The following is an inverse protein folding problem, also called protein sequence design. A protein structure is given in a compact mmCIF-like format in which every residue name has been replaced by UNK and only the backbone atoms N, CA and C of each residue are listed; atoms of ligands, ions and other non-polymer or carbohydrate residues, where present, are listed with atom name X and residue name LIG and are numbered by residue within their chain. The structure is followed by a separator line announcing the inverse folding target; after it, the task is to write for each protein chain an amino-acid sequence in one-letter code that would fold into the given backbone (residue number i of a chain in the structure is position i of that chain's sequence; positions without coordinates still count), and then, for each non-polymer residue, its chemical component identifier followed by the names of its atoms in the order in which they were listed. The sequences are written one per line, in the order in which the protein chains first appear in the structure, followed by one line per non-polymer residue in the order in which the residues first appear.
data_IF_854450781317
#
_entry.id   IF_854450781317
#
_cell.length_a   1.000
_cell.length_b   1.000
_cell.length_c   1.000
_cell.angle_alpha   90.00
_cell.angle_beta   90.00
_cell.angle_gamma   90.00
#
_symmetry.space_group_name_H-M   'P 1'
#
loop_
_entity.id
_entity.type
_entity.pdbx_description
1 polymer ?
#
# COMPACT_ATOMS: atom_id res chain seq x y z
N UNK A 1 29.95 48.85 48.68
CA UNK A 1 30.88 47.75 47.90
C UNK A 1 30.21 46.65 47.12
N UNK A 2 28.86 46.69 46.26
CA UNK A 2 29.33 46.33 44.89
C UNK A 2 29.00 44.88 44.48
N UNK A 3 28.06 45.25 43.81
CA UNK A 3 27.79 44.37 42.21
C UNK A 3 28.37 43.43 42.12
N UNK A 4 27.21 42.55 40.80
CA UNK A 4 26.48 42.94 39.59
C UNK A 4 25.83 41.23 39.36
N UNK A 5 24.55 41.50 39.09
CA UNK A 5 24.02 40.11 38.14
C UNK A 5 24.60 40.78 36.76
N UNK A 6 24.74 39.71 35.93
CA UNK A 6 23.88 39.21 35.00
C UNK A 6 24.41 38.11 34.32
N UNK A 7 24.05 37.45 33.31
CA UNK A 7 24.45 35.81 32.45
C UNK A 7 23.19 35.52 31.72
N UNK A 8 22.68 36.41 30.48
CA UNK A 8 21.75 35.71 30.01
C UNK A 8 21.96 34.23 29.00
N UNK A 9 20.66 33.63 28.91
CA UNK A 9 20.31 32.42 28.06
C UNK A 9 18.86 32.38 27.70
N UNK A 10 18.58 33.11 26.97
CA UNK A 10 17.49 32.92 26.18
C UNK A 10 17.65 31.64 24.98
N UNK A 11 16.51 30.40 24.98
CA UNK A 11 16.09 29.72 24.23
C UNK A 11 14.71 29.10 24.31
N UNK A 12 13.66 29.30 23.79
CA UNK A 12 12.49 28.54 23.11
C UNK A 12 11.79 27.79 23.91
N UNK A 13 10.62 27.97 24.60
CA UNK A 13 9.96 27.46 24.84
C UNK A 13 8.97 26.85 23.66
N UNK A 14 8.92 25.26 23.16
CA UNK A 14 8.05 25.20 21.86
C UNK A 14 6.46 24.72 22.83
N UNK A 15 5.83 25.77 22.91
CA UNK A 15 4.44 25.44 23.12
C UNK A 15 4.02 25.14 21.43
N UNK A 16 3.67 23.71 20.99
CA UNK A 16 2.59 23.60 20.13
C UNK A 16 1.34 22.82 20.26
N UNK A 17 0.64 23.96 20.32
CA UNK A 17 -0.48 23.61 19.92
C UNK A 17 -1.09 23.75 18.83
N UNK A 18 -1.49 22.59 18.76
CA UNK A 18 -2.84 21.91 17.88
C UNK A 18 -3.57 20.39 17.69
N UNK A 19 -4.70 21.19 18.59
CA UNK A 19 -5.70 19.74 17.48
C UNK A 19 -6.81 20.80 18.26
N UNK A 20 -7.64 22.05 17.26
CA UNK A 20 -8.79 22.55 17.32
C UNK A 20 -9.46 21.27 16.58
N UNK A 21 -10.45 20.93 16.92
CA UNK A 21 -11.43 20.33 16.17
C UNK A 21 -12.40 20.96 15.66
N UNK A 22 -12.57 20.39 13.93
CA UNK A 22 -13.88 21.22 13.47
C UNK A 22 -13.06 22.20 12.40
N UNK A 23 -11.89 22.20 11.46
CA UNK A 23 -12.73 22.96 10.69
C UNK A 23 -12.60 22.29 9.13
N UNK A 24 -14.31 22.28 8.50
CA UNK A 24 -14.38 22.30 7.09
C UNK A 24 -13.44 23.32 6.33
N UNK A 25 -12.60 22.98 5.57
CA UNK A 25 -11.84 23.79 4.73
C UNK A 25 -11.71 22.79 3.52
N UNK A 26 -12.57 23.57 2.83
CA UNK A 26 -12.79 23.67 1.08
C UNK A 26 -11.29 24.78 0.44
N UNK A 27 -10.08 24.17 -0.16
CA UNK A 27 -9.24 24.56 -1.03
C UNK A 27 -7.55 24.35 -0.81
N UNK A 28 -7.60 23.63 -1.88
CA UNK A 28 -6.00 23.94 -2.33
C UNK A 28 -5.30 23.08 -1.57
N UNK A 29 -4.85 21.99 -2.30
CA UNK A 29 -3.81 20.54 -2.42
C UNK A 29 -4.16 19.59 -3.28
N UNK A 30 -3.99 19.96 -4.89
CA UNK A 30 -4.17 19.00 -6.06
C UNK A 30 -4.10 17.59 -5.74
N UNK A 31 -4.63 16.87 -5.17
CA UNK A 31 -5.07 15.25 -4.84
C UNK A 31 -5.10 14.61 -3.88
N UNK A 32 -6.48 15.33 -2.90
CA UNK A 32 -7.13 13.93 -2.40
C UNK A 32 -6.72 12.40 -2.40
N UNK A 33 -6.12 12.20 -2.74
CA UNK A 33 -5.99 10.43 -3.20
C UNK A 33 -7.38 10.20 -2.18
N UNK A 34 -7.83 9.54 -3.48
CA UNK A 34 -9.39 8.69 -2.39
C UNK A 34 -8.97 7.49 -2.56
N UNK A 35 -8.70 7.31 -1.33
CA UNK A 35 -7.91 5.84 -1.17
C UNK A 35 -9.71 4.72 -0.84
N UNK A 36 -10.63 5.35 -1.34
CA UNK A 36 -11.99 4.54 -1.26
C UNK A 36 -11.73 3.53 -2.32
N UNK A 37 -11.56 4.01 -3.25
CA UNK A 37 -11.18 3.24 -4.66
C UNK A 37 -10.22 2.11 -4.77
N UNK A 38 -9.18 2.19 -3.80
CA UNK A 38 -8.46 0.81 -3.48
C UNK A 38 -8.21 0.20 -2.71
N UNK A 39 -8.06 -0.95 -3.06
CA UNK A 39 -8.21 -2.46 -2.03
C UNK A 39 -6.82 -3.16 -2.16
N UNK A 40 -5.69 -2.85 -1.02
CA UNK A 40 -4.94 -4.03 -0.80
C UNK A 40 -5.56 -4.87 -0.74
N UNK A 41 -4.43 -6.19 -1.92
CA UNK A 41 -4.72 -7.44 -1.97
C UNK A 41 -2.99 -8.10 -1.08
N UNK A 42 -3.52 -9.31 -0.39
CA UNK A 42 -2.37 -9.76 0.02
C UNK A 42 -1.62 -10.95 -0.65
N UNK A 43 -0.75 -11.43 -1.24
CA UNK A 43 -0.45 -12.62 -1.89
C UNK A 43 0.79 -13.13 -0.77
N UNK A 44 0.20 -14.69 -0.16
CA UNK A 44 1.47 -15.40 0.28
C UNK A 44 0.68 -16.71 0.36
N UNK A 45 1.87 -17.48 0.42
CA UNK A 45 1.59 -18.92 -0.06
C UNK A 45 0.71 -19.14 -1.01
N UNK A 46 0.52 -18.59 -2.18
CA UNK A 46 -0.55 -18.86 -2.76
C UNK A 46 -1.77 -18.83 -3.08
N UNK A 47 -2.34 -18.27 -1.53
CA UNK A 47 -2.94 -17.63 -1.63
C UNK A 47 -3.90 -16.14 -1.86
N UNK A 48 -4.64 -15.23 -1.96
CA UNK A 48 -4.84 -14.00 -2.30
C UNK A 48 -5.52 -13.53 -1.55
N UNK A 49 -6.04 -12.26 -0.66
CA UNK A 49 -6.72 -11.87 0.19
C UNK A 49 -7.13 -10.57 0.35
N UNK A 50 -8.39 -10.14 -0.02
CA UNK A 50 -8.16 -8.74 0.66
C UNK A 50 -7.59 -8.52 1.86
N UNK A 51 -6.40 -7.34 2.31
CA UNK A 51 -6.51 -6.76 3.25
C UNK A 51 -6.10 -5.21 4.03
N UNK A 52 -7.44 -4.73 4.22
CA UNK A 52 -7.74 -3.41 4.62
C UNK A 52 -6.42 -2.84 5.21
N UNK A 53 -5.71 -4.17 6.48
CA UNK A 53 -4.66 -3.46 7.04
C UNK A 53 -3.58 -3.20 6.71
N UNK A 54 -3.46 -3.98 5.33
CA UNK A 54 -1.70 -2.97 4.49
C UNK A 54 -1.72 -2.27 4.34
N UNK A 55 -2.99 -1.48 4.51
CA UNK A 55 -2.76 0.59 3.80
C UNK A 55 -1.94 0.93 5.01
N UNK A 56 -2.06 0.52 6.09
CA UNK A 56 -1.36 1.37 7.42
C UNK A 56 -0.22 0.37 7.46
N UNK A 57 0.15 -0.70 7.04
CA UNK A 57 0.89 -1.31 7.76
C UNK A 57 0.20 -2.57 9.24
N UNK A 58 -0.54 -2.72 8.88
CA UNK A 58 -1.10 -3.34 10.08
C UNK A 58 -1.85 -4.61 9.81
N UNK A 59 -1.25 -5.09 8.73
CA UNK A 59 -1.96 -6.34 7.46
C UNK A 59 -1.82 -7.46 8.47
N UNK A 60 -2.46 -8.75 8.66
CA UNK A 60 -1.61 -9.80 9.31
C UNK A 60 -0.30 -10.34 9.19
N UNK A 61 0.11 -10.26 7.83
CA UNK A 61 1.52 -10.24 7.74
C UNK A 61 2.19 -9.16 7.88
N UNK A 62 1.87 -8.59 8.20
CA UNK A 62 3.05 -7.32 8.33
C UNK A 62 3.27 -7.35 10.23
N UNK A 63 1.29 -7.40 10.39
CA UNK A 63 1.84 -7.13 12.30
C UNK A 63 3.16 -8.15 13.33
N UNK A 64 4.03 -6.75 14.05
CA UNK A 64 5.18 -8.01 15.23
C UNK A 64 6.19 -8.34 14.08
N UNK A 65 6.12 -7.49 12.54
CA UNK A 65 7.52 -7.18 11.67
C UNK A 65 8.35 -6.22 11.68
N UNK A 66 9.76 -6.15 11.96
CA UNK A 66 10.60 -5.15 12.22
C UNK A 66 11.04 -4.69 10.36
N UNK A 67 10.04 -3.74 9.90
CA UNK A 67 11.12 -3.62 7.99
C UNK A 67 12.09 -2.94 8.24
N UNK A 68 12.81 -3.50 7.28
CA UNK A 68 14.33 -2.83 6.83
C UNK A 68 14.38 -2.82 5.33
N UNK A 69 15.75 -2.13 4.73
CA UNK A 69 15.83 -2.28 3.35
C UNK A 69 16.93 -3.21 3.50
N UNK A 70 17.40 -3.72 3.88
CA UNK A 70 18.44 -4.72 4.03
C UNK A 70 17.83 -5.91 4.22
N UNK A 71 18.14 -6.55 2.55
CA UNK A 71 17.02 -8.01 2.88
C UNK A 71 18.22 -9.30 3.36
N UNK A 72 19.49 -8.79 3.34
CA UNK A 72 20.04 -10.07 3.96
C UNK A 72 19.71 -9.93 5.30
N UNK A 73 18.79 -9.27 6.19
CA UNK A 73 18.02 -9.48 7.55
C UNK A 73 17.36 -10.03 7.73
N UNK A 74 16.57 -10.95 6.36
CA UNK A 74 15.78 -11.69 6.43
C UNK A 74 16.12 -13.34 5.98
N UNK A 75 16.61 -13.72 6.36
CA UNK A 75 17.54 -15.14 5.82
C UNK A 75 16.42 -16.22 5.74
N UNK A 76 15.89 -16.56 6.53
CA UNK A 76 14.49 -17.53 6.35
C UNK A 76 13.31 -16.73 5.73
N UNK A 77 13.28 -15.46 4.58
CA UNK A 77 12.13 -14.96 4.72
C UNK A 77 11.09 -16.21 3.83
N UNK A 78 9.81 -15.98 3.54
CA UNK A 78 9.44 -16.21 2.50
C UNK A 78 8.58 -14.98 1.45
N UNK A 79 9.00 -15.20 -0.11
CA UNK A 79 8.25 -14.03 -0.06
C UNK A 79 6.56 -13.80 0.03
N UNK A 80 5.95 -12.20 -0.37
CA UNK A 80 4.92 -12.25 0.48
C UNK A 80 4.70 -11.09 -0.75
N UNK A 81 3.78 -10.76 -1.59
CA UNK A 81 3.04 -9.50 -2.51
C UNK A 81 1.97 -8.94 -1.77
N UNK A 82 2.47 -7.80 -2.42
CA UNK A 82 1.19 -6.57 -1.77
C UNK A 82 0.83 -6.07 -3.63
N UNK A 83 -0.69 -5.95 -3.55
CA UNK A 83 -1.16 -5.96 -5.30
C UNK A 83 -2.21 -4.66 -4.51
N UNK A 84 -1.90 -3.44 -4.63
CA UNK A 84 -3.11 -2.49 -4.88
C UNK A 84 -3.67 -2.52 -6.60
N UNK A 85 -4.96 -2.53 -5.95
CA UNK A 85 -6.04 -2.80 -7.09
C UNK A 85 -6.95 -1.68 -6.94
N UNK A 86 -7.04 -0.97 -8.04
CA UNK A 86 -7.74 0.31 -8.19
C UNK A 86 -9.05 -0.12 -8.96
N UNK A 87 -10.45 0.87 -8.26
CA UNK A 87 -11.67 0.93 -9.15
C UNK A 87 -12.34 2.10 -9.58
N UNK A 88 -12.35 1.80 -10.70
CA UNK A 88 -12.85 2.98 -10.94
C UNK A 88 -14.75 3.05 -11.17
N UNK A 89 -15.01 4.25 -11.43
CA UNK A 89 -16.61 4.71 -11.55
C UNK A 89 -16.46 5.42 -12.86
N UNK A 90 -17.75 4.90 -14.02
CA UNK A 90 -18.16 5.43 -15.19
C UNK A 90 -19.47 5.34 -14.91
N UNK A 91 -20.20 5.90 -15.90
CA UNK A 91 -21.90 6.49 -15.97
C UNK A 91 -22.30 4.87 -16.19
N UNK A 92 -21.67 3.53 -16.87
CA UNK A 92 -21.97 2.73 -17.26
C UNK A 92 -21.78 1.35 -15.84
N UNK A 93 -20.96 1.97 -15.00
CA UNK A 93 -20.92 0.90 -13.78
C UNK A 93 -19.45 1.25 -13.09
N UNK A 94 -18.91 0.38 -12.19
CA UNK A 94 -18.29 0.25 -11.94
C UNK A 94 -16.95 -1.01 -12.17
N UNK A 95 -15.53 -0.62 -12.54
CA UNK A 95 -14.88 -2.36 -13.17
C UNK A 95 -13.48 -1.58 -12.39
N UNK A 96 -12.82 -2.87 -12.25
CA UNK A 96 -11.17 -2.80 -12.21
C UNK A 96 -10.14 -1.81 -12.78
N UNK A 97 -9.67 -0.89 -12.50
CA UNK A 97 -9.35 -0.11 -13.25
C UNK A 97 -7.75 0.76 -13.45
N UNK A 98 -6.90 -0.59 -12.50
CA UNK A 98 -5.35 -0.21 -11.56
C UNK A 98 -5.26 -1.34 -10.82
N UNK A 99 -3.51 -2.45 -11.36
CA UNK A 99 -3.15 -2.99 -10.42
C UNK A 99 -1.98 -3.02 -10.04
N UNK A 100 -1.11 -3.02 -9.57
CA UNK A 100 0.51 -2.87 -9.16
C UNK A 100 0.93 -3.75 -8.09
N UNK A 101 2.06 -4.71 -8.15
CA UNK A 101 2.25 -5.52 -7.53
C UNK A 101 4.02 -4.90 -7.04
N UNK A 102 4.19 -5.05 -5.73
CA UNK A 102 5.06 -4.50 -4.89
C UNK A 102 5.34 -6.07 -4.34
N UNK A 103 6.66 -6.57 -4.02
CA UNK A 103 7.35 -7.39 -3.50
C UNK A 103 8.06 -7.05 -1.69
N UNK A 104 7.49 -8.16 -1.06
CA UNK A 104 8.16 -7.92 0.37
C UNK A 104 8.94 -9.00 0.65
N UNK A 105 9.66 -9.37 1.76
CA UNK A 105 10.06 -10.80 2.35
C UNK A 105 9.93 -10.79 3.88
N UNK A 106 9.24 -11.71 4.29
CA UNK A 106 9.17 -11.60 5.91
C UNK A 106 9.35 -13.12 6.80
N UNK A 107 10.31 -12.73 7.53
CA UNK A 107 10.47 -13.94 8.19
C UNK A 107 10.19 -13.52 9.62
N UNK A 108 8.82 -14.84 9.69
CA UNK A 108 7.91 -14.68 10.47
C UNK A 108 8.49 -15.08 12.04
N UNK A 109 9.72 -15.87 12.10
CA UNK A 109 9.96 -16.73 13.21
C UNK A 109 11.61 -15.29 14.30
N UNK A 110 12.42 -14.77 12.98
CA UNK A 110 13.02 -13.50 13.82
C UNK A 110 12.50 -12.30 13.35
N UNK A 111 10.79 -12.14 13.24
CA UNK A 111 10.60 -10.82 13.09
C UNK A 111 10.76 -9.81 12.47
N UNK A 112 11.33 -10.17 11.53
CA UNK A 112 12.29 -9.53 9.86
C UNK A 112 11.66 -9.34 9.07
N UNK A 113 11.31 -8.50 8.27
CA UNK A 113 10.88 -7.95 6.75
C UNK A 113 11.25 -7.02 6.48
N UNK A 114 11.84 -7.68 4.90
CA UNK A 114 12.25 -6.67 3.89
C UNK A 114 11.46 -6.01 2.68
N UNK A 115 11.47 -4.78 2.58
CA UNK A 115 10.80 -4.16 1.51
C UNK A 115 11.20 -3.06 1.47
N UNK A 116 10.83 -2.22 0.08
CA UNK A 116 11.04 -0.46 -0.16
C UNK A 116 9.60 0.21 -0.25
N UNK A 117 9.72 0.40 1.24
CA UNK A 117 8.56 1.90 1.30
C UNK A 117 8.03 3.05 -0.30
N UNK A 118 9.17 3.19 -0.37
CA UNK A 118 8.71 4.36 -1.73
C UNK A 118 8.45 3.21 -2.97
N UNK A 119 8.82 2.46 -2.83
CA UNK A 119 8.37 1.40 -4.21
C UNK A 119 6.89 1.19 -3.80
N UNK A 120 7.02 0.93 -2.71
CA UNK A 120 5.19 0.47 -2.20
C UNK A 120 4.33 1.70 -2.43
N UNK A 121 4.69 3.03 -2.06
CA UNK A 121 3.94 4.58 -2.32
C UNK A 121 3.66 4.48 -3.69
N UNK A 122 5.28 4.63 -4.58
CA UNK A 122 4.42 4.55 -5.82
C UNK A 122 4.15 3.98 -6.80
N UNK A 123 3.97 2.79 -6.16
CA UNK A 123 3.02 1.66 -7.19
C UNK A 123 1.42 1.93 -6.65
N UNK A 124 1.46 2.23 -5.36
CA UNK A 124 0.19 2.48 -5.01
C UNK A 124 -0.65 3.63 -5.85
N UNK A 125 0.23 5.16 -5.76
CA UNK A 125 0.05 6.09 -6.94
C UNK A 125 0.02 5.86 -8.25
N UNK A 126 0.67 4.75 -8.48
CA UNK A 126 0.54 4.21 -9.93
C UNK A 126 -0.86 3.81 -10.33
N UNK A 127 -0.88 2.64 -9.25
CA UNK A 127 -2.54 1.91 -9.66
C UNK A 127 -3.44 2.66 -9.41
N UNK A 128 -3.74 3.78 -8.25
CA UNK A 128 -4.94 5.21 -8.70
C UNK A 128 -5.18 5.52 -9.85
N UNK A 129 -3.88 6.32 -10.59
CA UNK A 129 -3.30 6.59 -11.96
C UNK A 129 -3.94 5.45 -13.11
N UNK A 130 -4.45 4.15 -12.51
CA UNK A 130 -5.25 2.88 -13.50
C UNK A 130 -3.52 2.47 -14.44
N UNK A 131 -2.48 2.60 -13.31
CA UNK A 131 -1.75 1.60 -14.20
C UNK A 131 -1.76 0.12 -14.04
N UNK A 132 -1.08 -1.02 -14.99
CA UNK A 132 -1.16 -1.80 -14.50
C UNK A 132 0.38 -2.55 -14.74
N UNK A 133 0.98 -2.92 -13.27
CA UNK A 133 2.28 -3.34 -13.31
C UNK A 133 2.62 -4.12 -12.04
N UNK A 134 2.57 -5.62 -13.30
CA UNK A 134 2.39 -6.96 -11.99
C UNK A 134 4.15 -7.46 -12.34
N UNK A 135 5.45 -6.76 -12.58
CA UNK A 135 6.53 -7.38 -12.49
C UNK A 135 6.82 -8.20 -11.55
N UNK A 136 7.40 -9.31 -11.74
CA UNK A 136 7.74 -10.22 -10.71
C UNK A 136 7.21 -10.65 -10.21
N UNK A 137 5.58 -10.95 -10.71
CA UNK A 137 3.99 -12.33 -10.34
C UNK A 137 4.56 -13.17 -10.76
N UNK A 138 4.41 -14.22 -9.90
CA UNK A 138 4.71 -15.44 -10.97
C UNK A 138 3.22 -16.41 -11.48
N UNK A 139 3.44 -16.95 -12.25
CA UNK A 139 1.50 -17.73 -12.96
C UNK A 139 0.78 -17.96 -11.72
N UNK A 140 1.53 -18.56 -10.47
CA UNK A 140 0.81 -19.04 -9.40
C UNK A 140 0.00 -18.28 -8.73
N UNK A 141 0.64 -16.63 -8.40
CA UNK A 141 0.38 -15.16 -7.94
C UNK A 141 -0.50 -14.44 -8.85
N UNK A 142 -0.62 -14.63 -10.58
CA UNK A 142 -1.56 -14.18 -11.22
C UNK A 142 -2.77 -14.45 -11.26
N UNK A 143 -2.55 -15.97 -11.37
CA UNK A 143 -4.20 -16.97 -11.05
C UNK A 143 -4.88 -16.95 -9.79
N UNK A 144 -4.04 -16.98 -8.48
CA UNK A 144 -4.57 -16.62 -7.48
C UNK A 144 -5.71 -15.12 -7.41
N UNK A 145 -4.73 -14.33 -7.99
CA UNK A 145 -5.28 -13.18 -7.98
C UNK A 145 -6.57 -12.65 -8.76
N UNK A 146 -6.26 -13.64 -9.96
CA UNK A 146 -7.49 -13.75 -10.99
C UNK A 146 -8.70 -14.01 -10.13
N UNK A 147 -8.63 -15.16 -9.71
CA UNK A 147 -9.48 -16.32 -8.64
C UNK A 147 -10.41 -15.36 -7.77
N UNK A 148 -9.32 -14.75 -7.32
CA UNK A 148 -10.02 -13.45 -5.92
C UNK A 148 -10.93 -12.30 -6.57
N UNK A 149 -10.29 -11.48 -7.40
CA UNK A 149 -11.44 -10.49 -8.43
C UNK A 149 -12.45 -10.93 -8.81
N UNK A 150 -12.42 -11.96 -9.44
CA UNK A 150 -13.93 -12.57 -10.06
C UNK A 150 -14.61 -13.27 -9.04
N UNK A 151 -14.34 -13.43 -8.10
CA UNK A 151 -15.36 -13.77 -6.98
C UNK A 151 -15.68 -13.04 -6.00
N UNK A 152 -14.91 -11.74 -5.99
CA UNK A 152 -15.50 -10.32 -5.35
C UNK A 152 -16.26 -9.76 -6.02
N UNK A 153 -15.96 -9.59 -7.68
CA UNK A 153 -17.02 -9.30 -8.47
C UNK A 153 -16.81 -9.22 -9.93
N UNK A 154 -18.28 -10.43 -10.05
CA UNK A 154 -17.48 -10.97 -11.44
C UNK A 154 -18.22 -10.07 -12.42
N UNK A 155 -19.29 -9.28 -12.27
CA UNK A 155 -19.54 -7.89 -13.00
C UNK A 155 -18.66 -6.88 -13.16
N UNK A 156 -17.83 -6.24 -12.09
CA UNK A 156 -16.45 -5.65 -12.32
C UNK A 156 -15.49 -6.06 -13.42
N UNK A 157 -15.02 -7.37 -13.21
CA UNK A 157 -14.09 -8.05 -14.07
C UNK A 157 -14.47 -8.13 -15.29
N UNK A 158 -15.63 -8.21 -15.41
CA UNK A 158 -16.65 -8.57 -16.91
C UNK A 158 -16.14 -7.39 -17.71
N UNK A 159 -16.65 -6.45 -16.76
CA UNK A 159 -16.70 -4.77 -17.41
C UNK A 159 -14.95 -4.23 -17.58
N UNK A 160 -13.89 -5.02 -17.25
CA UNK A 160 -12.65 -4.57 -16.67
C UNK A 160 -12.36 -4.23 -18.22
N UNK A 161 -11.34 -3.33 -18.58
CA UNK A 161 -10.70 -3.89 -19.73
C UNK A 161 -9.50 -4.59 -19.93
N UNK A 162 -9.89 -4.91 -21.16
CA UNK A 162 -9.12 -6.68 -22.05
C UNK A 162 -7.34 -6.40 -21.15
N UNK A 163 -6.71 -5.37 -21.53
CA UNK A 163 -5.28 -4.81 -20.99
C UNK A 163 -5.05 -5.50 -19.41
N UNK A 164 -6.50 -5.03 -18.87
CA UNK A 164 -6.57 -5.31 -16.95
C UNK A 164 -6.32 -7.34 -16.65
N UNK A 165 -7.65 -7.60 -17.58
CA UNK A 165 -7.72 -9.05 -17.61
C UNK A 165 -6.62 -10.08 -17.89
N UNK A 166 -5.78 -9.34 -19.46
CA UNK A 166 -4.88 -9.90 -19.93
C UNK A 166 -3.55 -10.08 -19.67
N UNK A 167 -3.12 -8.95 -18.40
CA UNK A 167 -2.15 -8.93 -17.48
C UNK A 167 -2.07 -10.12 -16.22
N UNK A 168 -3.49 -10.92 -16.72
CA UNK A 168 -3.36 -11.90 -15.32
C UNK A 168 -3.70 -13.25 -16.35
N UNK A 169 -3.67 -13.48 -17.69
CA UNK A 169 -3.19 -14.47 -17.91
C UNK A 169 -1.84 -14.88 -17.85
N UNK A 170 -2.36 -16.27 -17.61
CA UNK A 170 -0.75 -17.23 -17.69
C UNK A 170 -0.72 -17.87 -18.46
N UNK A 171 0.55 -18.61 -19.00
CA UNK A 171 0.64 -19.61 -20.04
C UNK A 171 0.20 -20.80 -19.23
N UNK A 172 -0.92 -21.58 -19.74
CA UNK A 172 -1.44 -22.78 -19.48
C UNK A 172 -0.28 -23.89 -19.87
#
# INVERSE_FOLDING_TARGET
MENEKQGQGMKKQIALNIVNSKSKHKGFGSGSIDLNSLSPVIIDAGEARVDIGAMHAKSKVEKGIRFSMNREEVVNGRQVWIVWVAVDRTAEGQHYAGMTACEMWIDQDARRGWKILADHVNKMDAAMKRKIILDGLGDVEKKVLRELLISRNEEWWNASPDEFRNALQTAE
#
